data_IF_322699420662
#
_entry.id   IF_322699420662
#
_cell.length_a   1.000
_cell.length_b   1.000
_cell.length_c   1.000
_cell.angle_alpha   90.00
_cell.angle_beta   90.00
_cell.angle_gamma   90.00
#
_symmetry.space_group_name_H-M   'P 1'
#
loop_
_entity.id
_entity.type
_entity.pdbx_description
1 polymer ?
#
# COMPACT_ATOMS: atom_id res chain seq x y z
N UNK A 1 14.05 9.55 16.15
CA UNK A 1 12.96 10.33 15.67
C UNK A 1 12.71 10.88 14.17
N UNK A 2 12.14 9.75 13.81
CA UNK A 2 12.51 9.59 12.02
C UNK A 2 10.76 10.41 11.99
N UNK A 3 10.62 11.44 11.29
CA UNK A 3 9.47 11.72 10.86
C UNK A 3 8.63 11.15 10.10
N UNK A 4 7.83 10.65 10.83
CA UNK A 4 6.62 9.81 9.75
C UNK A 4 5.75 10.31 9.00
N UNK A 5 5.86 12.00 8.93
CA UNK A 5 5.40 13.17 8.42
C UNK A 5 5.61 12.89 6.68
N UNK A 6 7.03 12.83 6.35
CA UNK A 6 7.42 12.95 4.85
C UNK A 6 6.75 11.67 3.79
N UNK A 7 6.05 10.61 4.36
CA UNK A 7 5.00 9.58 3.63
C UNK A 7 4.30 10.01 2.71
N UNK A 8 3.59 11.34 3.01
CA UNK A 8 2.15 11.54 2.79
C UNK A 8 2.60 12.20 1.20
N UNK A 9 3.76 13.33 1.37
CA UNK A 9 3.74 14.98 0.54
C UNK A 9 4.00 14.24 -0.69
N UNK A 10 4.15 15.18 -1.76
CA UNK A 10 4.12 14.80 -3.54
C UNK A 10 5.49 15.10 -3.54
N UNK A 11 6.29 14.25 -3.81
CA UNK A 11 7.81 14.43 -4.62
C UNK A 11 7.71 14.71 -6.15
N UNK A 12 8.92 15.47 -6.57
CA UNK A 12 8.82 15.31 -7.63
C UNK A 12 9.67 14.22 -8.68
N UNK A 13 9.14 13.84 -9.83
CA UNK A 13 8.90 12.20 -10.15
C UNK A 13 10.77 11.82 -10.30
N UNK A 14 11.30 12.92 -10.37
CA UNK A 14 13.24 12.78 -10.62
C UNK A 14 14.02 11.91 -9.80
N UNK A 15 13.01 12.17 -8.27
CA UNK A 15 13.56 11.77 -7.49
C UNK A 15 12.75 9.80 -6.75
N UNK A 16 12.34 9.74 -7.80
CA UNK A 16 11.19 8.60 -6.91
C UNK A 16 12.27 7.26 -7.93
N UNK A 17 12.18 6.37 -6.56
CA UNK A 17 12.68 5.64 -6.34
C UNK A 17 12.39 3.79 -7.15
N UNK A 18 13.74 3.33 -7.67
CA UNK A 18 13.26 2.37 -8.25
C UNK A 18 12.41 1.24 -7.52
N UNK A 19 11.92 0.43 -7.96
CA UNK A 19 11.08 -0.94 -7.61
C UNK A 19 10.49 -0.96 -6.71
N UNK A 20 9.75 0.82 -5.70
CA UNK A 20 8.87 0.96 -5.36
C UNK A 20 7.53 1.17 -5.41
N UNK A 21 6.62 0.99 -4.60
CA UNK A 21 4.71 0.62 -4.98
C UNK A 21 4.54 2.31 -4.82
N UNK A 22 4.24 3.25 -5.53
CA UNK A 22 4.18 4.61 -5.79
C UNK A 22 2.70 5.15 -6.40
N UNK A 23 2.28 6.49 -5.65
CA UNK A 23 0.76 6.58 -6.57
C UNK A 23 1.68 7.63 -7.33
N UNK A 24 1.49 7.82 -8.35
CA UNK A 24 2.13 8.67 -9.63
C UNK A 24 0.71 10.38 -9.98
N UNK A 25 1.20 11.06 -9.76
CA UNK A 25 0.22 12.50 -10.26
C UNK A 25 1.04 12.57 -11.68
N UNK A 26 0.01 13.14 -12.63
CA UNK A 26 0.24 13.33 -14.32
C UNK A 26 -0.12 14.95 -14.09
N UNK A 27 -0.10 15.99 -14.56
CA UNK A 27 -0.63 17.10 -14.62
C UNK A 27 -0.92 17.43 -16.09
N UNK A 28 -2.07 17.41 -16.69
CA UNK A 28 -2.62 17.78 -18.32
C UNK A 28 -3.30 19.11 -18.30
N UNK A 29 -3.88 19.34 -19.76
CA UNK A 29 -4.51 20.62 -20.11
C UNK A 29 -5.74 20.57 -18.46
N UNK A 30 -6.43 19.57 -18.08
CA UNK A 30 -7.46 19.67 -17.07
C UNK A 30 -6.82 19.16 -15.90
N UNK A 31 -5.50 19.73 -15.50
CA UNK A 31 -4.74 19.65 -14.31
C UNK A 31 -4.14 18.52 -13.81
N UNK A 32 -4.46 18.67 -12.51
CA UNK A 32 -3.54 17.29 -11.61
C UNK A 32 -3.99 16.48 -11.82
N UNK A 33 -3.81 15.03 -11.78
CA UNK A 33 -4.51 14.08 -12.02
C UNK A 33 -3.84 12.76 -11.22
N UNK A 34 -4.44 12.01 -10.13
CA UNK A 34 -3.86 11.16 -9.41
C UNK A 34 -4.05 9.83 -9.79
N UNK A 35 -3.20 8.63 -9.84
CA UNK A 35 -3.34 7.59 -11.05
C UNK A 35 -4.06 6.66 -9.37
N UNK A 36 -4.67 6.30 -9.63
CA UNK A 36 -5.74 5.63 -8.53
C UNK A 36 -5.33 3.75 -8.43
N UNK A 37 -3.95 3.47 -8.94
CA UNK A 37 -3.13 2.22 -8.84
C UNK A 37 -1.95 2.45 -8.24
N UNK A 38 -0.92 1.22 -8.04
CA UNK A 38 0.21 1.45 -7.63
C UNK A 38 0.83 1.22 -9.18
N UNK A 39 1.82 2.14 -9.09
CA UNK A 39 3.13 1.97 -10.22
C UNK A 39 4.73 1.77 -9.54
N UNK A 40 5.23 1.45 -10.36
CA UNK A 40 6.34 0.94 -10.25
C UNK A 40 7.39 1.65 -11.50
N UNK A 41 9.13 2.43 -10.89
CA UNK A 41 9.38 2.79 -11.78
C UNK A 41 10.22 1.62 -12.34
N UNK A 42 10.31 1.04 -13.86
CA UNK A 42 11.49 0.28 -14.49
C UNK A 42 12.44 0.95 -15.31
N UNK A 43 13.26 0.73 -15.95
CA UNK A 43 14.46 1.05 -16.65
C UNK A 43 13.50 1.24 -18.33
N UNK A 44 12.34 0.68 -17.98
CA UNK A 44 11.98 1.41 -19.35
C UNK A 44 10.27 2.22 -19.05
N UNK A 45 10.81 2.82 -18.12
CA UNK A 45 9.62 3.51 -17.71
C UNK A 45 8.68 3.30 -16.41
N UNK A 46 7.28 3.28 -16.65
CA UNK A 46 6.23 3.08 -15.60
C UNK A 46 5.74 1.55 -15.56
N UNK A 47 5.51 0.77 -14.66
CA UNK A 47 4.72 -0.39 -14.75
C UNK A 47 3.48 -0.34 -13.84
N UNK A 48 2.08 -0.82 -13.66
CA UNK A 48 1.34 -1.02 -12.78
C UNK A 48 2.20 -2.19 -11.79
N UNK A 49 2.39 -1.97 -10.70
CA UNK A 49 2.77 -3.06 -9.49
C UNK A 49 1.29 -4.09 -9.71
N UNK A 50 0.41 -4.07 -9.75
CA UNK A 50 -0.80 -5.10 -9.69
C UNK A 50 -0.17 -5.86 -10.75
N UNK A 51 -0.73 -5.34 -11.87
CA UNK A 51 -0.62 -6.11 -12.81
C UNK A 51 0.57 -6.39 -13.96
N UNK A 52 1.64 -6.11 -13.81
CA UNK A 52 2.72 -5.72 -14.17
C UNK A 52 3.10 -5.13 -15.83
N UNK A 53 1.65 -4.82 -15.91
CA UNK A 53 1.75 -3.93 -17.27
C UNK A 53 2.13 -2.36 -17.32
N UNK A 54 2.85 -2.81 -18.55
CA UNK A 54 3.45 -1.11 -18.70
C UNK A 54 2.75 0.03 -18.96
N UNK A 55 2.93 0.74 -18.47
CA UNK A 55 2.04 1.69 -18.36
C UNK A 55 2.53 3.18 -18.86
N UNK A 56 2.31 3.70 -19.61
CA UNK A 56 2.28 4.94 -20.95
C UNK A 56 2.15 6.43 -19.94
N UNK A 57 2.60 6.56 -19.09
CA UNK A 57 2.54 8.39 -18.13
C UNK A 57 3.54 8.92 -18.27
N UNK A 58 3.96 10.10 -18.19
CA UNK A 58 4.39 11.10 -17.96
C UNK A 58 4.09 11.93 -16.70
N UNK A 59 3.99 11.75 -15.40
CA UNK A 59 4.24 11.77 -14.06
C UNK A 59 4.99 12.57 -13.61
N UNK A 60 4.11 13.51 -12.90
CA UNK A 60 5.13 15.27 -12.87
C UNK A 60 5.36 14.83 -10.96
N UNK A 61 4.74 14.03 -10.36
CA UNK A 61 5.01 14.29 -9.31
C UNK A 61 4.78 12.58 -8.40
N UNK A 62 5.34 12.13 -7.23
CA UNK A 62 5.08 10.70 -7.24
C UNK A 62 4.68 11.11 -5.54
N UNK A 63 4.34 9.79 -5.03
CA UNK A 63 4.08 9.68 -3.27
C UNK A 63 4.18 8.10 -2.76
N UNK A 64 4.31 7.68 -1.75
CA UNK A 64 4.44 6.27 -1.40
C UNK A 64 2.97 6.08 -1.48
N UNK A 65 3.10 4.84 -1.87
CA UNK A 65 1.35 4.05 -2.29
C UNK A 65 1.28 3.46 -0.93
N UNK A 66 0.54 4.41 -0.10
CA UNK A 66 -0.24 4.04 0.88
C UNK A 66 -1.14 3.05 1.00
N UNK A 67 -1.16 1.56 0.89
CA UNK A 67 -2.12 0.60 1.64
C UNK A 67 -2.92 0.79 2.30
N UNK A 68 -4.39 1.88 2.55
CA UNK A 68 -5.11 1.53 3.31
C UNK A 68 -4.84 1.00 4.45
N UNK A 69 -5.46 1.16 5.54
CA UNK A 69 -4.99 0.21 6.87
C UNK A 69 -5.82 -0.85 6.79
N UNK A 70 -7.27 -0.85 5.72
CA UNK A 70 -7.99 -2.29 5.50
C UNK A 70 -6.86 -3.62 4.65
N UNK A 71 -6.09 -2.78 4.11
CA UNK A 71 -4.85 -3.90 3.02
C UNK A 71 -3.75 -4.10 3.91
N UNK A 72 -3.03 -3.35 4.83
CA UNK A 72 -2.07 -3.34 5.72
C UNK A 72 -2.84 -4.63 7.32
N UNK A 73 -3.73 -4.48 7.21
CA UNK A 73 -4.48 -5.55 8.71
C UNK A 73 -3.91 -7.01 8.03
N UNK A 74 -3.96 -7.55 6.56
CA UNK A 74 -3.35 -9.06 6.15
C UNK A 74 -2.19 -8.80 6.41
N UNK A 75 -0.88 -8.56 6.90
CA UNK A 75 0.42 -8.79 6.81
C UNK A 75 0.74 -8.01 8.31
N UNK A 76 0.34 -7.52 8.80
CA UNK A 76 0.77 -7.43 10.40
C UNK A 76 -0.56 -7.16 11.66
N UNK A 77 -1.81 -7.46 11.45
CA UNK A 77 -2.68 -7.49 12.32
C UNK A 77 -1.85 -8.71 13.41
N UNK A 78 -1.23 -8.08 14.46
CA UNK A 78 -0.55 -8.99 15.45
C UNK A 78 -1.94 -9.58 16.41
N UNK A 79 -2.40 -10.51 16.27
CA UNK A 79 -4.05 -11.21 17.12
C UNK A 79 -3.94 -10.87 18.12
N UNK A 80 -3.15 -10.52 18.94
CA UNK A 80 -3.17 -9.44 20.38
C UNK A 80 -4.12 -8.18 19.85
N UNK A 81 -3.32 -7.86 19.14
CA UNK A 81 -4.67 -6.28 18.95
C UNK A 81 -5.52 -6.49 18.35
N UNK A 82 -6.42 -7.72 17.93
CA UNK A 82 -7.91 -8.12 17.77
C UNK A 82 -8.35 -8.62 18.87
N UNK A 83 -7.45 -9.57 19.90
CA UNK A 83 -8.40 -9.48 20.92
C UNK A 83 -8.47 -8.72 21.97
N UNK A 84 -7.50 -7.85 22.19
CA UNK A 84 -8.21 -6.32 22.84
C UNK A 84 -9.49 -5.74 22.46
N UNK A 85 -9.27 -5.33 21.36
CA UNK A 85 -10.44 -4.76 20.87
C UNK A 85 -11.53 -5.81 20.57
N UNK A 86 -12.08 -6.85 20.72
CA UNK A 86 -13.06 -7.69 20.67
C UNK A 86 -13.75 -8.47 21.64
N UNK A 87 -12.84 -8.78 22.52
CA UNK A 87 -12.73 -9.78 23.61
C UNK A 87 -13.08 -11.00 23.37
N UNK A 88 -13.05 -11.17 21.94
CA UNK A 88 -13.23 -12.58 21.29
C UNK A 88 -12.65 -12.67 20.09
N UNK A 89 -11.66 -13.96 20.38
CA UNK A 89 -11.16 -14.64 18.68
C UNK A 89 -12.18 -14.81 17.67
N UNK A 90 -11.82 -14.56 16.32
CA UNK A 90 -12.37 -14.51 15.31
C UNK A 90 -12.71 -15.92 14.58
N UNK A 91 -13.90 -16.33 14.70
CA UNK A 91 -14.56 -17.99 14.91
C UNK A 91 -13.36 -18.39 13.38
N UNK A 92 -12.17 -18.75 13.08
CA UNK A 92 -11.63 -19.31 12.51
C UNK A 92 -11.69 -20.87 12.70
N UNK A 93 -11.83 -21.31 13.72
CA UNK A 93 -11.97 -22.82 14.22
C UNK A 93 -12.93 -23.21 15.28
N UNK A 94 -14.19 -22.56 15.06
CA UNK A 94 -14.99 -23.54 15.65
C UNK A 94 -14.97 -25.49 14.55
N UNK A 95 -14.07 -25.58 13.79
CA UNK A 95 -13.88 -27.00 13.55
C UNK A 95 -12.21 -27.78 14.14
N UNK A 96 -11.62 -27.52 15.06
CA UNK A 96 -10.75 -28.68 16.03
C UNK A 96 -11.54 -28.88 17.46
N UNK A 97 -11.61 -30.10 17.59
CA UNK A 97 -12.62 -30.73 18.74
C UNK A 97 -11.50 -30.08 19.94
N UNK A 98 -12.02 -30.77 21.26
CA UNK A 98 -11.64 -30.13 22.29
C UNK A 98 -10.42 -30.60 22.81
N UNK A 99 -9.42 -29.78 23.09
CA UNK A 99 -8.18 -30.44 23.73
C UNK A 99 -8.95 -29.73 25.40
N UNK A 100 -9.37 -30.58 26.35
CA UNK A 100 -9.50 -30.28 27.55
C UNK A 100 -8.36 -30.79 28.09
N UNK A 101 -7.35 -29.39 28.26
CA UNK A 101 -6.24 -30.22 29.41
C UNK A 101 -6.72 -30.78 30.66
N UNK A 102 -6.52 -31.68 31.13
CA UNK A 102 -6.45 -32.28 32.23
C UNK A 102 -6.48 -31.47 33.62
#
# INVERSE_FOLDING_TARGET
MDNHSDRAMWKPILTAPYFCMLELAVINEDGEHRLVFPCRRVVDGWQDARSGRQVEVCPTHWREWMMSERQQLHEGADWTDIYKQTGEPPEAELLAGPWTDS
#
